data_IF_039136873505
#
_entry.id   IF_039136873505
#
_cell.length_a   1.000
_cell.length_b   1.000
_cell.length_c   1.000
_cell.angle_alpha   90.00
_cell.angle_beta   90.00
_cell.angle_gamma   90.00
#
_symmetry.space_group_name_H-M   'P 1'
#
loop_
_entity.id
_entity.type
_entity.pdbx_description
1 polymer ?
#
# COMPACT_ATOMS: atom_id res chain seq x y z
N UNK A 1 8.36 -8.79 14.34
CA UNK A 1 7.48 -8.24 15.21
C UNK A 1 6.44 -9.64 15.54
N UNK A 2 5.92 -9.42 16.48
CA UNK A 2 4.74 -10.54 17.04
C UNK A 2 3.50 -10.37 15.96
N UNK A 3 3.11 -11.21 16.01
CA UNK A 3 1.42 -11.02 15.16
C UNK A 3 0.73 -9.86 16.18
N UNK A 4 0.12 -8.97 14.97
CA UNK A 4 -1.33 -8.74 16.21
C UNK A 4 -2.45 -9.51 17.09
N UNK A 5 -2.43 -10.87 16.46
CA UNK A 5 -3.09 -11.71 17.52
C UNK A 5 -1.74 -12.36 18.54
N UNK A 6 -0.94 -12.39 18.24
CA UNK A 6 -0.06 -12.63 19.62
C UNK A 6 0.19 -11.77 20.68
N UNK A 7 0.31 -10.48 19.93
CA UNK A 7 0.11 -8.99 20.93
C UNK A 7 -0.88 -9.29 21.96
N UNK A 8 -2.03 -9.20 21.20
CA UNK A 8 -3.62 -9.28 22.17
C UNK A 8 -3.69 -10.50 22.79
N UNK A 9 -2.96 -11.48 22.44
CA UNK A 9 -2.80 -12.94 23.59
C UNK A 9 -1.89 -12.59 24.37
N UNK A 10 -0.77 -11.87 24.27
CA UNK A 10 0.54 -11.33 25.44
C UNK A 10 -0.85 -10.22 26.52
N UNK A 11 -1.61 -9.61 25.80
CA UNK A 11 -1.98 -8.55 26.87
C UNK A 11 -3.27 -9.06 27.64
N UNK A 12 -3.99 -10.10 27.26
CA UNK A 12 -4.85 -11.28 27.78
C UNK A 12 -4.20 -12.08 28.90
N UNK A 13 -2.98 -12.41 28.69
CA UNK A 13 -2.09 -13.05 29.84
C UNK A 13 -2.04 -12.36 30.51
N UNK A 14 -1.43 -11.27 30.40
CA UNK A 14 -0.95 -10.10 31.60
C UNK A 14 -2.44 -9.26 32.10
N UNK A 15 -4.10 -9.47 31.81
CA UNK A 15 -5.13 -9.32 32.67
C UNK A 15 -5.02 -10.22 33.67
N UNK A 16 -4.63 -11.61 33.49
CA UNK A 16 -4.73 -12.59 33.83
C UNK A 16 -3.91 -12.58 35.01
N UNK A 17 -2.49 -12.16 34.61
CA UNK A 17 -1.56 -12.51 35.95
C UNK A 17 -1.96 -11.37 36.83
N UNK A 18 -1.97 -9.91 36.12
CA UNK A 18 -2.75 -9.69 37.27
C UNK A 18 -3.87 -9.40 38.38
N UNK A 19 -4.88 -10.11 37.48
CA UNK A 19 -5.66 -10.48 38.40
C UNK A 19 -5.27 -11.78 39.56
N UNK A 20 -3.98 -12.27 39.13
CA UNK A 20 -3.97 -13.43 40.15
C UNK A 20 -2.94 -12.73 41.21
N UNK A 21 -2.08 -11.40 40.90
CA UNK A 21 -1.51 -10.38 42.07
C UNK A 21 -2.49 -10.14 43.13
N UNK A 22 -3.45 -9.38 42.61
CA UNK A 22 -4.77 -8.93 43.24
C UNK A 22 -5.26 -9.90 44.40
N UNK A 23 -5.57 -10.68 43.89
CA UNK A 23 -6.10 -11.96 44.51
C UNK A 23 -4.98 -12.68 45.57
N UNK A 24 -3.47 -12.28 45.31
CA UNK A 24 -2.39 -12.67 46.41
C UNK A 24 -2.53 -11.50 47.29
N UNK A 25 -2.38 -10.15 46.81
CA UNK A 25 -2.17 -8.87 47.67
C UNK A 25 -3.30 -8.64 48.77
N UNK A 26 -4.87 -9.22 48.58
CA UNK A 26 -5.92 -8.87 48.98
C UNK A 26 -6.17 -9.46 50.44
N UNK A 27 -6.14 -11.42 50.81
CA UNK A 27 -5.82 -11.44 52.02
C UNK A 27 -4.63 -10.91 52.91
N UNK A 28 -3.34 -10.65 51.95
CA UNK A 28 -2.13 -10.13 52.78
C UNK A 28 -2.70 -8.87 53.26
N UNK A 29 -2.90 -8.09 52.52
CA UNK A 29 -3.46 -6.85 53.05
C UNK A 29 -4.35 -6.75 53.94
N UNK A 30 -5.94 -7.69 53.97
CA UNK A 30 -6.46 -7.87 55.09
C UNK A 30 -5.52 -8.45 56.66
N UNK A 31 -4.62 -9.43 56.61
CA UNK A 31 -4.16 -9.88 57.66
C UNK A 31 -3.55 -8.91 58.04
N UNK A 32 -2.50 -8.09 57.82
CA UNK A 32 -2.18 -6.82 58.28
C UNK A 32 -2.81 -5.55 59.06
N UNK A 33 -3.97 -5.59 58.89
CA UNK A 33 -5.49 -4.71 58.89
C UNK A 33 -5.32 -5.53 60.32
N UNK A 34 -5.40 -7.04 60.42
CA UNK A 34 -6.00 -7.90 61.73
C UNK A 34 -4.88 -7.81 62.72
N UNK A 35 -4.19 -7.44 62.18
CA UNK A 35 -2.50 -7.52 63.02
C UNK A 35 -2.38 -6.49 63.75
N UNK A 36 -2.53 -5.21 62.48
CA UNK A 36 -2.56 -3.73 63.33
C UNK A 36 -3.48 -3.61 64.27
N UNK A 37 -5.03 -4.19 64.06
CA UNK A 37 -5.79 -3.91 65.22
C UNK A 37 -5.45 -4.98 66.65
N UNK A 38 -4.82 -6.24 66.35
CA UNK A 38 -4.34 -6.65 67.51
C UNK A 38 -3.52 -6.16 68.22
N UNK A 39 -2.56 -5.45 67.34
CA UNK A 39 -0.97 -4.78 68.43
C UNK A 39 -1.82 -3.94 69.20
N UNK A 40 -3.06 -3.08 68.50
CA UNK A 40 -3.44 -1.74 69.43
C UNK A 40 -4.78 -2.26 70.64
N UNK A 41 -5.30 -3.12 70.30
CA UNK A 41 -6.17 -4.12 71.04
C UNK A 41 -5.11 -4.28 72.50
N UNK A 42 -4.36 -5.03 71.82
CA UNK A 42 -3.83 -5.19 73.05
C UNK A 42 -2.44 -4.82 73.62
N UNK A 43 -2.28 -3.53 73.40
CA UNK A 43 -1.36 -2.56 74.06
C UNK A 43 -2.26 -2.00 74.57
N UNK A 44 -3.77 -1.22 74.60
CA UNK A 44 -4.34 -1.20 75.18
C UNK A 44 -5.17 -1.91 76.63
N UNK A 45 -4.71 -3.23 76.36
CA UNK A 45 -5.13 -4.17 77.37
C UNK A 45 -4.01 -4.86 78.29
N UNK A 46 -2.83 -3.72 77.67
CA UNK A 46 -1.42 -4.23 78.86
C UNK A 46 -1.75 -2.40 79.83
N UNK A 47 -2.15 -1.75 79.02
CA UNK A 47 -2.34 -0.35 79.75
C UNK A 47 -3.34 -0.36 80.54
N UNK A 48 -4.04 -0.87 80.93
CA UNK A 48 -5.61 -1.34 81.33
C UNK A 48 -5.24 -2.09 82.92
N UNK A 49 -4.28 -2.20 83.29
CA UNK A 49 -3.00 -2.82 84.01
C UNK A 49 -4.04 -3.42 85.15
N UNK A 50 -5.33 -2.83 85.69
CA UNK A 50 -5.79 -3.00 86.95
C UNK A 50 -6.85 -4.17 86.80
N UNK A 51 -7.07 -4.35 85.32
CA UNK A 51 -8.11 -5.80 85.06
C UNK A 51 -7.42 -6.45 84.25
N UNK A 52 -5.96 -6.30 83.79
CA UNK A 52 -5.75 -7.58 83.24
C UNK A 52 -4.21 -8.41 83.74
N UNK A 53 -4.02 -7.93 84.95
CA UNK A 53 -2.53 -8.25 85.89
C UNK A 53 -2.47 -9.86 85.47
N UNK A 54 -3.60 -10.59 85.84
CA UNK A 54 -3.49 -12.01 85.55
C UNK A 54 -2.99 -12.49 84.29
N UNK A 55 -3.11 -11.90 83.42
CA UNK A 55 -2.91 -12.48 81.66
C UNK A 55 -1.93 -11.58 81.50
N UNK A 56 -0.88 -11.15 81.96
CA UNK A 56 -0.18 -10.07 81.37
C UNK A 56 1.06 -10.49 80.23
N UNK A 57 1.65 -12.14 80.89
CA UNK A 57 2.32 -12.92 80.08
C UNK A 57 1.70 -12.96 78.60
N UNK A 58 0.31 -13.68 78.34
CA UNK A 58 0.17 -13.62 77.23
C UNK A 58 -0.15 -12.77 76.32
N UNK A 59 -0.57 -11.62 76.81
CA UNK A 59 -0.70 -10.19 76.37
C UNK A 59 0.66 -9.97 75.52
N UNK A 60 1.57 -9.65 75.96
CA UNK A 60 3.00 -9.53 75.80
C UNK A 60 3.57 -10.44 74.72
N UNK A 61 3.01 -11.85 74.96
CA UNK A 61 3.31 -13.18 73.99
C UNK A 61 2.27 -12.99 72.57
N UNK A 62 1.59 -12.82 72.66
CA UNK A 62 0.70 -12.33 71.69
C UNK A 62 1.32 -11.00 70.84
N UNK A 63 1.20 -9.58 71.61
CA UNK A 63 2.14 -8.66 71.07
C UNK A 63 3.27 -8.83 69.68
N UNK A 64 4.48 -9.38 70.95
CA UNK A 64 5.26 -9.73 70.13
C UNK A 64 5.25 -10.79 69.12
N UNK A 65 4.43 -11.96 69.00
CA UNK A 65 4.39 -13.06 67.78
C UNK A 65 3.33 -12.06 66.30
N UNK A 66 2.33 -10.56 66.26
CA UNK A 66 1.92 -10.23 65.69
C UNK A 66 2.54 -9.18 64.92
N UNK A 67 3.57 -8.77 66.30
CA UNK A 67 4.57 -7.75 65.41
C UNK A 67 5.96 -8.46 64.44
N UNK A 68 6.25 -9.59 64.77
CA UNK A 68 7.23 -10.39 64.08
C UNK A 68 6.45 -11.11 62.86
N UNK A 69 4.79 -11.49 62.72
CA UNK A 69 4.43 -11.81 61.75
C UNK A 69 4.52 -10.77 60.51
N UNK A 70 3.86 -9.39 60.95
CA UNK A 70 3.75 -8.14 60.16
C UNK A 70 5.24 -7.85 58.94
N UNK A 71 6.98 -7.91 59.42
CA UNK A 71 8.07 -8.01 58.87
C UNK A 71 7.52 -9.07 57.48
N UNK A 72 7.47 -10.01 57.44
CA UNK A 72 7.33 -11.28 56.35
C UNK A 72 6.17 -10.47 56.04
N UNK A 73 5.02 -10.46 56.16
CA UNK A 73 3.90 -10.02 55.11
C UNK A 73 4.08 -8.67 54.48
N UNK A 74 4.80 -7.19 54.96
CA UNK A 74 5.42 -6.06 54.78
C UNK A 74 5.88 -6.79 53.00
N UNK A 75 7.09 -7.57 53.33
CA UNK A 75 7.84 -7.52 52.43
C UNK A 75 7.26 -8.24 50.95
N UNK A 76 6.60 -9.62 51.36
CA UNK A 76 5.79 -9.70 50.09
C UNK A 76 4.68 -9.13 49.77
N UNK A 77 4.11 -8.13 50.48
CA UNK A 77 3.23 -7.20 49.23
C UNK A 77 4.51 -6.16 48.68
N UNK A 78 5.30 -5.82 49.00
CA UNK A 78 6.82 -4.82 48.24
C UNK A 78 6.83 -5.58 47.34
N UNK A 79 7.14 -6.96 47.06
CA UNK A 79 7.17 -7.45 46.17
C UNK A 79 6.42 -7.62 44.71
N UNK A 80 4.97 -7.64 45.68
CA UNK A 80 4.12 -8.10 44.68
C UNK A 80 3.46 -6.66 44.13
N UNK A 81 3.87 -5.51 44.82
CA UNK A 81 3.58 -4.08 43.99
C UNK A 81 4.44 -3.74 43.12
N UNK A 82 5.96 -4.01 43.36
CA UNK A 82 7.35 -4.64 42.73
C UNK A 82 6.95 -4.86 41.14
N UNK A 83 6.47 -6.02 41.02
CA UNK A 83 5.69 -6.95 39.77
C UNK A 83 4.44 -6.52 39.30
N UNK A 84 3.61 -5.62 40.27
CA UNK A 84 2.31 -5.00 39.45
C UNK A 84 2.89 -3.48 38.73
N UNK A 85 4.00 -2.91 39.01
CA UNK A 85 4.48 -2.03 38.65
C UNK A 85 5.33 -2.68 37.57
N UNK A 86 6.09 -4.07 37.28
CA UNK A 86 7.01 -4.65 35.98
C UNK A 86 5.63 -4.75 35.10
N UNK A 87 3.90 -5.26 35.57
CA UNK A 87 3.60 -5.82 34.84
C UNK A 87 2.43 -4.46 34.03
N UNK A 88 1.99 -3.69 35.00
CA UNK A 88 1.82 -1.88 33.93
C UNK A 88 2.99 -1.52 33.01
N UNK A 89 3.71 -1.60 32.87
CA UNK A 89 5.09 -1.05 32.28
C UNK A 89 4.77 -1.75 30.61
N UNK A 90 5.20 -3.41 31.10
CA UNK A 90 4.74 -4.47 29.72
C UNK A 90 3.47 -3.91 29.49
N UNK A 91 2.52 -4.23 29.85
CA UNK A 91 0.83 -3.66 29.14
C UNK A 91 1.28 -2.79 28.75
N UNK A 92 1.40 -1.26 29.05
CA UNK A 92 2.33 -0.29 28.16
C UNK A 92 3.01 -0.89 26.93
N UNK A 93 3.67 -1.30 27.31
CA UNK A 93 4.64 -1.55 25.85
C UNK A 93 3.72 -2.23 24.70
N UNK A 94 3.17 -3.20 24.90
CA UNK A 94 2.74 -4.25 24.49
C UNK A 94 1.39 -3.47 23.75
N UNK A 95 0.25 -2.77 24.34
CA UNK A 95 -0.65 -1.70 23.67
C UNK A 95 -0.06 -0.81 22.80
N UNK A 96 1.42 -0.64 23.23
CA UNK A 96 2.20 0.47 21.93
C UNK A 96 1.87 -0.04 20.58
N UNK A 97 3.08 -1.01 20.99
CA UNK A 97 3.45 -2.40 19.81
C UNK A 97 1.98 -2.97 19.14
N UNK A 98 1.23 -2.87 19.40
CA UNK A 98 -0.26 -3.25 19.34
C UNK A 98 -0.73 -2.33 18.10
N UNK A 99 -1.01 -1.14 18.55
CA UNK A 99 -1.43 -0.06 18.18
C UNK A 99 -0.43 0.31 16.60
N UNK A 100 0.99 0.21 16.74
CA UNK A 100 1.97 0.09 15.73
C UNK A 100 1.94 -0.80 14.36
N UNK A 101 1.40 -1.88 14.98
CA UNK A 101 0.73 -3.25 14.29
C UNK A 101 -0.56 -2.91 13.24
N UNK A 102 -1.21 -2.16 14.25
CA UNK A 102 -2.45 -2.61 13.65
C UNK A 102 -2.52 -0.86 12.70
N UNK A 103 -1.57 -0.08 12.98
CA UNK A 103 -1.67 1.18 12.16
C UNK A 103 -1.16 0.72 10.76
N UNK A 104 0.50 -0.29 10.85
CA UNK A 104 0.77 -0.56 9.60
C UNK A 104 0.02 -1.40 8.66
N UNK A 105 -0.44 -2.22 9.28
CA UNK A 105 -1.75 -2.95 8.84
C UNK A 105 -2.80 -2.15 7.65
N UNK A 106 -3.06 -1.40 9.00
CA UNK A 106 -3.98 -0.22 8.38
C UNK A 106 -3.59 0.33 6.89
N UNK A 107 -2.69 1.06 6.85
CA UNK A 107 -1.58 1.54 5.60
C UNK A 107 -1.12 0.42 4.60
N UNK A 108 -1.01 -0.66 5.17
CA UNK A 108 -0.50 -1.32 3.73
C UNK A 108 -2.23 -2.31 3.49
N UNK A 109 -3.25 -2.53 3.93
CA UNK A 109 -4.58 -2.70 3.51
C UNK A 109 -4.74 -1.79 2.57
N UNK A 110 -4.80 -0.04 3.18
CA UNK A 110 -5.27 0.68 1.86
C UNK A 110 -4.63 0.85 0.98
N UNK A 111 -3.26 1.08 0.94
CA UNK A 111 -2.40 0.72 -0.46
C UNK A 111 -2.71 -0.13 -1.24
N UNK A 112 -3.00 -1.62 -0.72
CA UNK A 112 -3.38 -2.75 -1.42
C UNK A 112 -4.45 -2.46 -2.42
N UNK A 113 -5.63 -1.96 -1.62
CA UNK A 113 -7.04 -1.57 -2.40
C UNK A 113 -6.61 -0.40 -3.37
N UNK A 114 -5.71 0.80 -3.06
CA UNK A 114 -5.21 1.62 -4.14
C UNK A 114 -5.08 0.82 -5.64
N UNK A 115 -3.91 -0.28 -5.12
CA UNK A 115 -3.54 -0.94 -6.26
C UNK A 115 -4.66 -2.19 -7.00
N UNK A 116 -5.53 -2.44 -6.18
CA UNK A 116 -6.30 -2.91 -6.96
C UNK A 116 -7.00 -2.53 -7.70
N UNK A 117 -7.41 -0.69 -7.75
CA UNK A 117 -8.47 0.05 -8.15
C UNK A 117 -7.83 0.42 -9.32
N UNK A 118 -6.59 0.64 -9.62
CA UNK A 118 -5.24 0.71 -10.31
C UNK A 118 -5.65 0.12 -11.16
N UNK A 119 -5.26 -1.65 -10.90
CA UNK A 119 -5.28 -2.84 -11.44
C UNK A 119 -7.01 -2.74 -12.46
N UNK A 120 -7.97 -2.36 -11.81
CA UNK A 120 -9.48 -2.36 -12.34
C UNK A 120 -9.35 -1.15 -13.94
N UNK A 121 -8.77 0.17 -13.55
CA UNK A 121 -8.81 0.79 -14.38
C UNK A 121 -7.76 0.64 -15.45
N UNK A 122 -6.99 -0.20 -15.33
CA UNK A 122 -5.98 -0.75 -16.64
C UNK A 122 -6.90 -2.01 -17.42
N UNK A 123 -7.37 -3.24 -16.38
CA UNK A 123 -8.60 -3.14 -17.54
C UNK A 123 -9.67 -2.97 -17.96
N UNK A 124 -10.04 -1.96 -17.43
CA UNK A 124 -11.28 -1.36 -18.27
C UNK A 124 -10.96 -0.51 -19.36
N UNK A 125 -9.72 -0.02 -19.47
CA UNK A 125 -8.42 0.76 -20.90
C UNK A 125 -8.54 0.04 -21.86
N UNK A 126 -7.88 -1.21 -20.93
CA UNK A 126 -7.99 -2.56 -22.52
C UNK A 126 -8.96 -3.00 -22.51
N UNK A 127 -9.95 -3.37 -22.04
CA UNK A 127 -11.52 -3.52 -22.85
C UNK A 127 -12.21 -2.53 -23.59
N UNK A 128 -11.71 -1.09 -23.16
CA UNK A 128 -12.00 -0.16 -24.45
C UNK A 128 -11.17 -0.21 -25.76
N UNK A 129 -10.09 -0.30 -25.55
CA UNK A 129 -9.36 -0.13 -26.58
C UNK A 129 -9.35 -1.60 -27.52
N UNK A 130 -10.02 -2.83 -26.88
CA UNK A 130 -10.24 -4.04 -27.65
C UNK A 130 -11.11 -3.35 -28.56
N UNK A 131 -12.56 -3.11 -27.97
CA UNK A 131 -13.82 -2.54 -28.81
C UNK A 131 -13.55 -1.42 -29.56
N UNK A 132 -12.24 -0.38 -29.24
CA UNK A 132 -12.07 0.58 -30.50
C UNK A 132 -11.51 -0.38 -31.83
N UNK A 133 -10.33 -1.18 -31.08
CA UNK A 133 -10.13 -2.05 -32.44
C UNK A 133 -10.86 -2.70 -33.88
N UNK A 134 -12.06 -3.13 -32.65
CA UNK A 134 -13.11 -3.94 -33.53
C UNK A 134 -13.84 -3.34 -34.65
N UNK A 135 -14.08 -1.90 -33.57
CA UNK A 135 -14.61 -0.42 -34.38
C UNK A 135 -14.13 0.01 -35.62
N UNK A 136 -12.59 0.02 -35.67
CA UNK A 136 -12.14 0.14 -36.48
C UNK A 136 -11.52 -0.34 -37.58
N UNK A 137 -11.86 -1.79 -37.17
CA UNK A 137 -11.51 -3.08 -38.37
C UNK A 137 -12.71 -2.81 -39.28
N UNK A 138 -13.99 -2.94 -38.42
CA UNK A 138 -15.42 -2.49 -39.34
C UNK A 138 -15.39 -1.26 -39.96
N UNK A 139 -14.81 0.42 -39.62
CA UNK A 139 -14.91 1.10 -40.78
C UNK A 139 -14.16 1.02 -41.50
N UNK A 140 -13.00 0.07 -41.35
CA UNK A 140 -11.93 0.34 -42.65
C UNK A 140 -12.43 -0.60 -43.55
N UNK A 141 -13.49 -1.80 -43.61
CA UNK A 141 -13.80 -2.67 -43.95
C UNK A 141 -15.05 -2.18 -44.55
N UNK A 142 -15.98 -0.93 -44.24
CA UNK A 142 -16.60 0.09 -44.43
C UNK A 142 -16.29 1.17 -45.65
N UNK A 143 -14.92 1.04 -45.39
CA UNK A 143 -14.24 2.36 -46.06
C UNK A 143 -13.85 1.77 -47.34
N UNK A 144 -13.50 1.05 -47.13
CA UNK A 144 -12.59 0.11 -48.53
C UNK A 144 -13.80 -0.44 -49.31
N UNK A 145 -15.03 -0.80 -48.97
CA UNK A 145 -15.67 -0.85 -49.88
C UNK A 145 -16.44 -0.02 -50.50
N UNK A 146 -17.04 1.22 -49.59
CA UNK A 146 -17.41 2.28 -49.77
C UNK A 146 -16.28 3.04 -51.46
N UNK A 147 -15.11 2.63 -50.97
CA UNK A 147 -13.72 2.87 -52.05
C UNK A 147 -13.90 2.00 -53.70
N UNK A 148 -14.36 1.18 -53.53
CA UNK A 148 -14.52 -0.06 -54.18
C UNK A 148 -15.62 0.90 -55.36
N UNK A 149 -16.63 0.87 -54.86
CA UNK A 149 -18.36 1.46 -55.48
C UNK A 149 -17.88 2.77 -56.06
N UNK A 150 -16.93 3.56 -55.65
CA UNK A 150 -16.78 4.91 -56.09
C UNK A 150 -15.91 4.66 -57.47
N UNK A 151 -14.89 3.49 -57.02
CA UNK A 151 -14.36 3.41 -58.09
C UNK A 151 -14.95 2.76 -59.70
N UNK A 152 -15.75 1.68 -59.58
CA UNK A 152 -16.81 1.04 -60.15
C UNK A 152 -17.42 2.14 -60.93
N UNK A 153 -18.25 3.04 -60.44
CA UNK A 153 -19.03 4.24 -60.72
C UNK A 153 -18.37 4.93 -61.78
N UNK A 154 -16.47 5.14 -61.41
CA UNK A 154 -15.45 6.28 -62.23
C UNK A 154 -15.38 5.30 -63.98
N UNK A 155 -15.70 3.80 -63.18
CA UNK A 155 -14.73 2.52 -64.27
C UNK A 155 -15.94 2.88 -65.35
N UNK A 156 -17.53 3.00 -65.02
CA UNK A 156 -18.39 2.85 -65.99
C UNK A 156 -18.75 3.83 -66.77
N UNK A 157 -18.07 5.30 -65.99
CA UNK A 157 -18.05 6.49 -66.64
C UNK A 157 -17.08 6.58 -67.80
N UNK A 158 -15.79 5.60 -67.61
CA UNK A 158 -15.23 5.98 -68.43
C UNK A 158 -15.32 4.51 -69.91
N UNK A 159 -16.52 3.65 -69.50
CA UNK A 159 -16.98 2.68 -70.64
C UNK A 159 -17.88 3.49 -71.25
N UNK A 160 -18.28 4.41 -70.80
CA UNK A 160 -19.49 5.30 -71.32
C UNK A 160 -19.18 6.13 -72.42
N UNK A 161 -17.89 7.20 -71.74
CA UNK A 161 -17.52 7.87 -72.60
C UNK A 161 -16.39 7.16 -73.79
N UNK A 162 -16.04 6.12 -73.53
CA UNK A 162 -15.17 5.46 -74.80
C UNK A 162 -16.32 4.91 -75.87
N UNK A 163 -17.63 4.17 -75.35
CA UNK A 163 -18.83 3.72 -75.74
C UNK A 163 -19.00 5.51 -77.21
N UNK A 164 -19.09 6.16 -76.62
CA UNK A 164 -20.20 7.37 -76.68
C UNK A 164 -18.59 7.51 -78.32
N UNK A 165 -17.23 7.77 -77.94
CA UNK A 165 -16.12 8.60 -78.94
C UNK A 165 -16.26 7.31 -80.06
N UNK A 166 -16.30 5.89 -79.70
CA UNK A 166 -16.47 4.96 -81.04
C UNK A 166 -17.53 5.07 -81.56
N UNK A 167 -18.69 5.43 -81.37
CA UNK A 167 -19.95 5.92 -82.02
C UNK A 167 -19.84 7.24 -82.75
N UNK A 168 -19.20 7.85 -81.90
CA UNK A 168 -19.39 9.46 -83.06
C UNK A 168 -18.24 9.09 -84.26
N UNK A 169 -16.89 8.18 -83.76
CA UNK A 169 -15.97 8.18 -84.47
C UNK A 169 -16.37 7.67 -86.25
N UNK A 170 -17.33 6.42 -85.53
CA UNK A 170 -17.70 5.30 -86.55
C UNK A 170 -18.84 5.84 -87.63
N UNK A 171 -19.24 7.35 -86.82
CA UNK A 171 -20.33 8.57 -87.67
C UNK A 171 -19.60 9.40 -88.54
N UNK A 172 -18.52 9.59 -88.49
CA UNK A 172 -17.49 10.65 -88.80
C UNK A 172 -16.88 9.75 -90.06
N UNK A 173 -16.50 8.79 -89.64
CA UNK A 173 -16.32 7.32 -90.85
C UNK A 173 -16.43 7.15 -91.64
N UNK A 174 -18.33 7.06 -91.56
CA UNK A 174 -19.28 6.94 -92.21
C UNK A 174 -19.87 7.96 -93.59
N UNK A 175 -19.76 8.65 -92.22
CA UNK A 175 -19.87 10.43 -93.20
C UNK A 175 -18.95 10.75 -94.17
N UNK A 176 -18.03 10.40 -94.48
CA UNK A 176 -16.38 11.27 -94.92
C UNK A 176 -16.71 9.43 -96.28
N UNK A 177 -17.30 8.15 -95.87
CA UNK A 177 -17.14 7.27 -97.03
C UNK A 177 -18.40 7.68 -97.87
N UNK A 178 -19.60 8.09 -97.35
CA UNK A 178 -20.94 8.35 -98.34
C UNK A 178 -21.11 6.97 -98.33
N UNK A 179 -21.26 5.57 -97.17
CA UNK A 179 -22.22 4.80 -97.16
C UNK A 179 -22.94 5.00 -95.32
N UNK A 180 -23.99 3.90 -96.00
CA UNK A 180 -25.06 4.09 -94.97
C UNK A 180 -24.22 3.28 -93.86
N UNK A 181 -23.30 2.96 -92.82
CA UNK A 181 -22.63 2.38 -92.03
C UNK A 181 -24.13 1.51 -91.09
N UNK A 182 -23.73 0.80 -90.52
CA UNK A 182 -24.64 -0.47 -89.54
C UNK A 182 -23.77 0.45 -87.88
N UNK A 183 -24.98 1.76 -87.78
CA UNK A 183 -24.31 2.02 -86.85
C UNK A 183 -25.32 1.36 -85.58
N UNK A 184 -26.09 0.49 -85.37
CA UNK A 184 -27.03 -0.35 -84.60
C UNK A 184 -26.10 -0.79 -83.31
N UNK A 185 -25.01 -1.45 -83.64
CA UNK A 185 -23.88 -2.21 -82.89
C UNK A 185 -23.67 -1.28 -81.72
N UNK A 186 -23.22 -0.17 -82.08
CA UNK A 186 -22.59 1.27 -81.34
C UNK A 186 -23.26 1.97 -80.21
N UNK A 187 -24.51 2.10 -81.10
CA UNK A 187 -25.73 2.52 -80.27
C UNK A 187 -26.43 1.68 -79.04
N UNK A 188 -26.15 0.05 -79.61
CA UNK A 188 -26.55 -0.90 -78.43
C UNK A 188 -25.34 -1.02 -77.66
N UNK A 189 -24.01 -0.88 -77.48
CA UNK A 189 -23.11 -0.23 -76.75
C UNK A 189 -22.99 0.89 -75.60
N UNK A 190 -23.63 1.24 -76.02
CA UNK A 190 -23.97 2.83 -75.76
C UNK A 190 -24.94 2.61 -74.75
N UNK A 191 -25.86 2.03 -74.65
CA UNK A 191 -27.18 1.83 -74.47
C UNK A 191 -26.78 0.40 -72.91
N UNK A 192 -25.71 -0.45 -73.40
CA UNK A 192 -25.50 -1.05 -71.84
C UNK A 192 -24.08 -0.55 -71.48
N UNK A 193 -23.74 0.34 -71.82
CA UNK A 193 -22.81 1.31 -70.92
C UNK A 193 -23.81 2.71 -69.79
N UNK A 194 -24.91 2.77 -70.72
CA UNK A 194 -25.55 3.77 -69.45
C UNK A 194 -26.52 2.80 -68.67
N UNK A 195 -26.29 1.51 -68.86
CA UNK A 195 -27.19 0.62 -68.07
C UNK A 195 -26.70 0.39 -66.84
N UNK A 196 -25.65 -0.29 -67.33
CA UNK A 196 -24.32 -0.23 -66.17
C UNK A 196 -24.14 0.92 -65.68
N UNK A 197 -23.95 2.10 -65.87
CA UNK A 197 -23.60 3.54 -65.18
C UNK A 197 -24.67 3.65 -64.28
N UNK A 198 -26.02 3.45 -64.43
CA UNK A 198 -27.28 3.50 -63.76
C UNK A 198 -27.12 2.87 -62.64
N UNK A 199 -26.95 1.44 -62.92
CA UNK A 199 -26.88 0.66 -61.81
C UNK A 199 -25.69 0.74 -61.07
N UNK A 200 -24.43 0.86 -61.56
CA UNK A 200 -23.06 1.31 -60.15
C UNK A 200 -23.37 2.63 -59.93
N UNK A 201 -24.31 3.67 -60.16
CA UNK A 201 -24.74 4.68 -59.44
C UNK A 201 -25.60 4.57 -58.03
N UNK A 202 -26.58 3.74 -58.45
CA UNK A 202 -27.94 3.20 -57.18
C UNK A 202 -26.45 2.18 -56.38
N UNK A 203 -25.63 2.02 -56.90
CA UNK A 203 -25.78 0.99 -55.47
C UNK A 203 -24.28 1.93 -54.80
N UNK A 204 -23.78 2.95 -55.43
CA UNK A 204 -22.27 3.37 -54.76
C UNK A 204 -22.68 5.20 -54.36
N UNK A 205 -24.33 5.68 -54.98
CA UNK A 205 -24.51 6.96 -54.27
C UNK A 205 -24.27 6.75 -52.55
N UNK A 206 -25.18 5.85 -51.53
CA UNK A 206 -25.40 5.67 -50.37
C UNK A 206 -23.83 5.44 -49.98
N UNK A 207 -22.88 4.74 -50.36
CA UNK A 207 -21.76 4.09 -50.49
C UNK A 207 -20.61 5.41 -50.12
N UNK A 208 -20.61 6.09 -51.70
CA UNK A 208 -20.29 7.42 -51.57
C UNK A 208 -20.81 8.84 -50.49
N UNK A 209 -21.51 8.88 -50.25
CA UNK A 209 -22.36 9.90 -49.33
C UNK A 209 -21.75 9.24 -47.39
N UNK A 210 -21.59 8.06 -47.55
CA UNK A 210 -21.16 7.49 -46.21
C UNK A 210 -19.54 7.73 -45.13
N UNK A 211 -18.72 8.33 -47.39
CA UNK A 211 -17.27 8.13 -47.30
C UNK A 211 -16.86 9.10 -45.60
N UNK A 212 -17.14 10.41 -45.99
CA UNK A 212 -17.41 11.65 -45.16
C UNK A 212 -17.35 11.35 -43.68
N UNK A 213 -18.65 10.51 -43.93
CA UNK A 213 -18.94 10.07 -42.17
C UNK A 213 -18.08 9.34 -41.68
N UNK A 214 -17.56 7.98 -42.20
CA UNK A 214 -16.52 6.84 -41.86
C UNK A 214 -15.32 7.69 -41.72
N UNK A 215 -15.00 8.70 -42.34
CA UNK A 215 -13.69 9.43 -41.93
C UNK A 215 -13.40 10.22 -40.83
N UNK A 216 -15.37 10.91 -40.27
CA UNK A 216 -15.34 11.69 -39.54
C UNK A 216 -15.16 10.56 -38.00
N UNK A 217 -15.49 9.10 -37.89
CA UNK A 217 -15.95 8.36 -37.47
C UNK A 217 -14.42 7.47 -37.03
N UNK A 218 -13.73 7.29 -37.82
CA UNK A 218 -12.02 7.03 -37.93
C UNK A 218 -11.52 8.10 -37.11
N UNK A 219 -11.35 9.26 -37.45
CA UNK A 219 -10.45 10.63 -36.76
C UNK A 219 -11.13 10.36 -35.16
N UNK A 220 -12.29 10.81 -35.08
CA UNK A 220 -13.03 10.18 -33.52
C UNK A 220 -12.58 8.88 -32.44
N UNK A 221 -13.04 7.96 -33.27
CA UNK A 221 -11.93 7.16 -32.88
C UNK A 221 -10.30 6.82 -32.45
N UNK A 222 -9.71 6.93 -33.54
CA UNK A 222 -8.32 7.97 -32.74
C UNK A 222 -8.21 8.46 -31.46
N UNK A 223 -8.56 9.81 -31.06
CA UNK A 223 -9.06 10.58 -30.46
C UNK A 223 -9.18 9.31 -28.77
N UNK A 224 -10.64 8.64 -29.36
CA UNK A 224 -10.72 7.98 -28.12
C UNK A 224 -9.53 6.46 -27.94
N UNK A 225 -9.24 6.01 -28.59
CA UNK A 225 -7.77 5.41 -28.39
C UNK A 225 -6.45 6.01 -27.23
N UNK A 226 -6.62 7.12 -28.15
CA UNK A 226 -5.39 8.34 -27.43
C UNK A 226 -5.84 8.01 -25.91
N UNK A 227 -7.22 8.88 -25.41
CA UNK A 227 -7.52 9.09 -24.39
C UNK A 227 -7.43 7.68 -23.45
N UNK A 228 -8.03 6.57 -24.17
CA UNK A 228 -7.50 5.00 -23.47
C UNK A 228 -6.49 4.65 -22.98
N UNK A 229 -5.23 5.18 -24.19
CA UNK A 229 -3.29 4.70 -23.31
C UNK A 229 -3.35 5.45 -22.55
N UNK A 230 -3.86 7.09 -22.69
CA UNK A 230 -3.75 7.74 -20.98
C UNK A 230 -3.88 7.52 -19.98
N UNK A 231 -5.62 7.38 -20.14
CA UNK A 231 -6.01 6.27 -18.93
C UNK A 231 -5.23 5.14 -18.38
N UNK A 232 -4.81 4.20 -19.14
CA UNK A 232 -3.81 2.99 -18.58
C UNK A 232 -2.43 3.91 -18.43
N UNK A 233 -2.06 4.28 -19.19
CA UNK A 233 -0.63 4.75 -18.68
C UNK A 233 -0.41 5.38 -17.11
N UNK A 234 -2.07 6.13 -16.95
CA UNK A 234 -2.20 6.83 -15.67
C UNK A 234 -2.24 5.66 -14.59
N UNK A 235 -2.99 4.75 -14.57
CA UNK A 235 -3.28 3.79 -13.99
C UNK A 235 -2.03 3.00 -13.47
N UNK A 236 -1.08 2.65 -14.95
CA UNK A 236 0.12 2.35 -14.52
C UNK A 236 0.75 2.97 -13.40
N UNK A 237 0.93 4.33 -13.70
CA UNK A 237 1.67 5.38 -12.47
C UNK A 237 1.11 4.65 -11.41
N UNK A 238 -0.22 4.78 -10.79
CA UNK A 238 -0.60 4.65 -9.54
C UNK A 238 -0.24 3.17 -9.19
N UNK A 239 -0.48 2.64 -9.52
CA UNK A 239 -0.76 1.07 -9.32
C UNK A 239 1.36 0.83 -8.93
N UNK A 240 2.23 1.51 -9.49
CA UNK A 240 3.64 1.37 -9.38
C UNK A 240 3.97 2.68 -7.86
N UNK A 241 3.26 3.66 -8.36
CA UNK A 241 3.24 4.63 -6.78
C UNK A 241 2.99 4.33 -5.77
N UNK A 242 1.73 2.96 -5.28
CA UNK A 242 1.13 2.32 -4.34
C UNK A 242 1.89 1.35 -3.84
N UNK A 243 2.49 0.68 -5.03
CA UNK A 243 3.18 -0.52 -5.24
C UNK A 243 4.79 -0.13 -3.93
N UNK A 244 5.22 0.78 -4.51
CA UNK A 244 6.54 1.42 -3.54
C UNK A 244 6.24 1.75 -2.22
N UNK A 245 5.14 3.05 -2.37
CA UNK A 245 4.76 2.73 -0.94
C UNK A 245 4.51 1.71 -0.09
N UNK A 246 4.04 0.85 -0.64
CA UNK A 246 3.88 -0.71 0.33
C UNK A 246 4.98 -1.08 0.16
N UNK A 247 5.86 -1.03 -0.14
CA UNK A 247 7.04 -1.49 -0.20
C UNK A 247 8.42 -0.88 0.54
N UNK A 248 7.71 0.44 0.88
CA UNK A 248 8.27 1.42 2.07
C UNK A 248 7.67 1.16 3.58
N UNK A 249 6.12 1.01 3.41
CA UNK A 249 5.65 0.74 4.87
C UNK A 249 6.05 -0.63 4.87
N UNK A 250 6.57 -1.91 4.26
CA UNK A 250 7.33 -2.75 4.53
C UNK A 250 8.87 -2.74 5.16
N UNK A 251 9.66 -1.91 4.29
CA UNK A 251 10.98 -1.61 4.29
C UNK A 251 11.28 -0.76 6.14
N UNK A 252 10.34 0.24 5.96
CA UNK A 252 10.42 1.16 7.71
C UNK A 252 9.98 0.07 8.85
N UNK A 253 9.13 -0.85 8.68
CA UNK A 253 9.13 -2.05 9.88
C UNK A 253 9.75 -2.89 9.97
N UNK A 254 10.29 -2.87 9.12
CA UNK A 254 11.64 -4.32 9.07
C UNK A 254 12.95 -3.13 9.95
N UNK A 255 13.35 -2.19 9.19
CA UNK A 255 14.25 -1.12 9.65
C UNK A 255 13.63 -0.54 11.41
N UNK A 256 12.60 -0.43 11.66
CA UNK A 256 12.23 0.23 12.53
C UNK A 256 12.60 -1.09 13.77
N UNK A 257 11.86 -2.77 13.34
CA UNK A 257 12.94 -3.79 14.30
C UNK A 257 13.87 -3.62 14.13
N UNK A 258 14.63 -3.61 13.54
CA UNK A 258 15.87 -4.02 13.84
C UNK A 258 16.74 -2.43 14.75
N UNK A 259 15.95 -1.52 14.69
CA UNK A 259 17.01 -0.20 15.77
C UNK A 259 16.29 -0.33 16.80
N UNK A 260 15.11 -1.04 17.40
CA UNK A 260 14.32 -1.66 18.71
C UNK A 260 15.79 -2.92 18.77
N UNK A 261 15.78 -3.66 18.20
CA UNK A 261 16.67 -4.55 18.67
C UNK A 261 18.04 -4.23 19.08
N UNK A 262 18.60 -3.26 18.24
CA UNK A 262 19.97 -2.42 18.34
C UNK A 262 19.92 -1.94 19.45
N UNK A 263 19.13 -1.15 20.36
CA UNK A 263 18.79 -0.22 20.95
C UNK A 263 18.60 -1.25 22.26
N UNK A 264 18.21 -2.49 22.28
CA UNK A 264 18.03 -3.36 23.39
C UNK A 264 19.60 -3.94 23.78
N UNK A 265 20.25 -4.07 22.42
CA UNK A 265 20.93 -4.79 22.50
C UNK A 265 22.62 -3.69 23.21
N UNK A 266 22.16 -1.93 22.93
CA UNK A 266 22.92 -1.37 23.17
C UNK A 266 23.16 -1.43 24.75
N UNK A 267 21.30 -0.88 25.58
CA UNK A 267 21.03 -1.37 26.62
C UNK A 267 21.21 -2.33 27.22
N UNK A 268 21.62 -3.35 27.17
CA UNK A 268 22.65 -4.72 27.67
C UNK A 268 24.15 -4.84 27.59
N UNK A 269 24.54 -3.99 26.30
CA UNK A 269 25.94 -3.10 26.13
C UNK A 269 26.42 -2.46 27.78
N UNK A 270 25.31 -1.59 27.87
CA UNK A 270 25.46 -0.38 29.49
C UNK A 270 25.46 -1.38 30.36
N UNK A 271 24.59 -2.40 30.55
CA UNK A 271 24.78 -3.13 31.83
C UNK A 271 25.75 -4.26 31.62
N UNK A 272 26.74 -4.79 30.92
CA UNK A 272 27.29 -5.28 31.08
C UNK A 272 29.19 -5.01 30.22
N UNK A 273 29.20 -3.90 29.90
CA UNK A 273 30.77 -3.34 29.37
C UNK A 273 30.80 -3.70 27.83
N UNK A 274 30.02 -4.66 27.43
CA UNK A 274 30.46 -5.47 26.12
C UNK A 274 29.73 -4.49 25.18
N UNK A 275 30.32 -4.01 23.86
CA UNK A 275 30.39 -3.39 23.31
C UNK A 275 29.67 -3.62 21.52
N UNK A 276 29.05 -4.80 22.11
CA UNK A 276 28.16 -5.82 20.76
C UNK A 276 26.88 -5.04 19.80
N UNK A 277 26.17 -4.41 20.94
CA UNK A 277 24.83 -3.86 20.80
C UNK A 277 25.32 -2.35 20.35
N UNK A 278 26.36 -1.61 19.98
CA UNK A 278 26.85 -0.29 19.37
C UNK A 278 27.59 -0.85 18.77
N UNK A 279 28.05 -1.72 17.87
CA UNK A 279 28.73 -2.34 16.63
C UNK A 279 27.75 -2.78 15.52
N UNK A 280 26.69 -3.41 16.07
CA UNK A 280 25.51 -3.88 15.24
C UNK A 280 24.30 -2.43 14.99
N UNK A 281 24.53 -1.66 15.95
CA UNK A 281 23.91 -0.95 15.91
C UNK A 281 25.09 0.40 14.90
N UNK A 282 25.60 -0.05 14.64
CA UNK A 282 27.00 0.95 14.21
C UNK A 282 26.90 0.44 12.09
N UNK A 283 26.54 -0.86 12.14
CA UNK A 283 26.53 -1.69 10.86
C UNK A 283 25.22 -2.01 10.19
N UNK A 284 23.89 -1.41 11.13
CA UNK A 284 22.77 -1.55 10.65
C UNK A 284 22.65 0.29 9.84
N UNK A 285 23.47 1.50 10.45
CA UNK A 285 23.51 2.63 10.26
C UNK A 285 24.41 2.98 9.18
N UNK A 286 25.32 2.08 8.70
CA UNK A 286 26.22 1.57 7.29
C UNK A 286 25.63 0.96 6.43
N UNK A 287 24.16 1.09 6.32
CA UNK A 287 23.98 0.46 5.35
C UNK A 287 23.75 -1.14 4.78
N UNK A 288 22.72 -1.62 5.04
CA UNK A 288 22.99 -3.13 4.13
C UNK A 288 23.56 -2.82 2.84
N UNK A 289 24.59 -2.86 2.66
CA UNK A 289 25.52 -3.55 1.38
C UNK A 289 25.81 -4.76 0.71
N UNK A 290 25.05 -5.76 0.49
CA UNK A 290 25.23 -6.63 -0.24
C UNK A 290 25.95 -6.66 -1.49
N UNK A 291 26.86 -7.10 -1.64
CA UNK A 291 27.77 -6.71 -3.27
C UNK A 291 26.30 -7.04 -4.50
N UNK A 292 27.20 -6.16 -5.92
CA UNK A 292 26.61 -5.90 -6.49
C UNK A 292 27.02 -6.93 -8.14
N UNK A 293 26.56 -8.04 -8.36
CA UNK A 293 27.01 -8.81 -9.46
C UNK A 293 26.52 -8.58 -10.70
N UNK A 294 27.56 -7.75 -11.55
CA UNK A 294 26.86 -7.38 -12.98
C UNK A 294 26.23 -8.65 -13.98
N UNK A 295 25.29 -8.25 -14.31
CA UNK A 295 24.78 -9.29 -15.50
C UNK A 295 22.73 -9.16 -15.15
N UNK A 296 22.55 -8.67 -14.40
CA UNK A 296 20.93 -9.00 -13.96
C UNK A 296 19.93 -8.24 -14.58
N UNK A 297 19.01 -8.87 -15.13
CA UNK A 297 17.68 -8.00 -15.51
C UNK A 297 16.46 -7.61 -14.68
N UNK A 298 16.69 -7.53 -13.60
CA UNK A 298 15.83 -7.54 -12.80
C UNK A 298 16.52 -6.49 -11.53
N UNK A 299 15.34 -5.41 -11.06
CA UNK A 299 15.73 -4.35 -10.16
C UNK A 299 16.59 -5.25 -9.00
N UNK A 300 17.51 -4.39 -8.80
CA UNK A 300 18.14 -5.00 -7.41
C UNK A 300 18.22 -3.24 -6.35
N UNK A 301 18.03 -3.92 -4.96
CA UNK A 301 17.65 -3.08 -3.90
C UNK A 301 18.33 -1.79 -4.05
N UNK A 302 17.46 -0.82 -3.92
CA UNK A 302 17.85 0.39 -4.15
C UNK A 302 19.21 0.75 -2.92
N UNK A 303 20.10 1.16 -3.39
CA UNK A 303 20.93 2.28 -2.81
C UNK A 303 20.40 3.25 -2.83
N UNK A 304 20.27 3.83 -1.13
CA UNK A 304 20.28 5.08 -1.21
C UNK A 304 20.84 6.16 -1.11
N UNK A 305 20.82 6.69 -2.50
CA UNK A 305 21.54 7.85 -3.17
C UNK A 305 20.64 8.65 -3.59
N UNK A 306 20.59 9.98 -2.98
CA UNK A 306 19.64 11.07 -3.33
C UNK A 306 18.99 11.58 -2.46
N UNK A 307 19.84 12.41 -1.58
CA UNK A 307 18.76 13.65 -0.91
C UNK A 307 17.49 13.63 -0.73
N UNK A 308 17.40 12.98 0.42
CA UNK A 308 15.68 12.72 1.12
C UNK A 308 15.78 13.62 1.89
N UNK A 309 15.49 15.00 1.94
CA UNK A 309 15.83 16.38 2.84
C UNK A 309 14.65 15.42 4.04
N UNK A 310 13.72 14.86 3.75
CA UNK A 310 12.49 14.52 4.79
C UNK A 310 13.52 12.90 5.77
N UNK A 311 14.37 12.35 5.35
CA UNK A 311 15.49 11.66 5.99
C UNK A 311 16.15 12.31 6.58
N UNK A 312 17.05 13.08 5.85
CA UNK A 312 18.16 13.35 6.30
C UNK A 312 17.29 14.40 7.83
N UNK A 313 16.22 14.96 7.43
CA UNK A 313 15.58 15.48 8.47
C UNK A 313 15.23 14.47 9.77
N UNK A 314 14.80 13.30 9.58
CA UNK A 314 14.36 12.27 10.08
C UNK A 314 15.75 11.74 11.09
N UNK A 315 16.58 11.14 10.61
CA UNK A 315 18.03 11.37 10.92
C UNK A 315 18.94 12.39 11.88
N UNK A 316 19.17 13.53 11.04
CA UNK A 316 19.22 14.97 12.08
C UNK A 316 18.84 15.44 13.36
N UNK A 317 17.45 14.81 13.60
CA UNK A 317 16.59 14.73 14.63
C UNK A 317 16.75 13.85 15.58
N UNK A 318 16.85 12.71 15.15
CA UNK A 318 17.28 11.14 16.34
C UNK A 318 18.88 11.85 16.08
N UNK A 319 19.76 12.72 15.92
CA UNK A 319 21.08 12.82 16.47
C UNK A 319 21.02 14.13 17.46
N UNK A 320 20.04 14.69 17.24
CA UNK A 320 19.31 15.74 17.96
C UNK A 320 18.95 15.07 19.88
N UNK A 321 18.24 14.23 19.74
CA UNK A 321 17.92 14.11 20.36
C UNK A 321 18.67 12.98 21.43
N UNK A 322 19.63 12.06 20.62
CA UNK A 322 20.91 11.19 20.97
C UNK A 322 22.43 12.32 21.92
N UNK A 323 22.55 13.51 21.34
CA UNK A 323 23.22 14.63 22.17
C UNK A 323 22.91 15.05 22.81
N UNK A 324 21.62 15.37 23.31
CA UNK A 324 20.37 15.62 24.13
C UNK A 324 20.20 14.65 25.44
N UNK A 325 20.71 12.99 25.08
CA UNK A 325 20.36 12.11 25.64
C UNK A 325 22.14 12.10 26.25
N UNK A 326 23.38 12.14 25.70
CA UNK A 326 24.32 12.00 26.39
C UNK A 326 24.82 13.63 26.79
N UNK A 327 24.47 14.54 27.22
CA UNK A 327 24.41 15.62 27.36
C UNK A 327 24.34 15.81 29.27
N UNK A 328 22.96 14.60 29.39
CA UNK A 328 22.75 14.19 30.76
C UNK A 328 23.77 13.56 31.68
N UNK A 329 24.93 12.66 30.70
CA UNK A 329 25.43 12.06 31.58
C UNK A 329 27.30 12.85 32.05
N UNK A 330 27.39 13.83 32.08
CA UNK A 330 28.19 15.14 31.85
C UNK A 330 28.04 15.82 33.03
N UNK A 331 27.19 15.78 33.46
CA UNK A 331 26.50 16.80 34.38
C UNK A 331 26.83 15.78 35.77
N UNK A 332 27.38 14.90 35.70
CA UNK A 332 27.02 13.82 36.87
C UNK A 332 28.52 13.68 37.78
N UNK A 333 29.07 13.90 36.78
CA UNK A 333 31.21 13.78 37.66
C UNK A 333 31.58 14.79 38.34
N UNK A 334 30.97 15.92 38.71
CA UNK A 334 31.39 16.37 39.58
C UNK A 334 30.98 17.08 41.48
N UNK A 335 31.05 15.48 41.89
CA UNK A 335 30.71 15.27 43.31
C UNK A 335 31.84 14.49 44.08
N UNK A 336 32.80 15.26 44.02
CA UNK A 336 34.14 14.91 44.45
C UNK A 336 33.75 14.26 45.82
N UNK A 337 34.40 13.01 46.67
CA UNK A 337 34.35 12.66 47.66
C UNK A 337 35.11 12.96 48.21
N UNK A 338 35.60 13.74 48.96
CA UNK A 338 36.80 13.80 50.21
C UNK A 338 36.08 13.62 51.34
#
# INVERSE_FOLDING_TARGET
>A
MQDTNTLRAHLAQLATERQNLIDQQSPLNARINELHEIITQTTAALNDRARHWQQEGDLKSRLISAKKEIGPIAQKLQILERRDSELSLREFEYRNDLARAEYANTTASDVRAEMGEAISWMRDADARLAQFASQQTDLKAKQKAAKRAANEVKAAESELDEAREALEQQKGEAFVAGLNADLAIYITEVTVAEKRLAEAKRESDAAVAALPIIAKKLAALARKVESANADSEMALKRYWAAHTRLYEVKYRHEVEGLIETANTLRALDRKTGRQLGSKIYEAIRGGLKVPTTEGSDYPQPVKLTGNDETLCALLDRLESELEAALAVDDDDDGAEIV
#
